data_IF_473316713898
#
_entry.id   IF_473316713898
#
_cell.length_a   1.000
_cell.length_b   1.000
_cell.length_c   1.000
_cell.angle_alpha   90.00
_cell.angle_beta   90.00
_cell.angle_gamma   90.00
#
_symmetry.space_group_name_H-M   'P 1'
#
loop_
_entity.id
_entity.type
_entity.pdbx_description
1 polymer ?
#
# COMPACT_ATOMS: atom_id res chain seq x y z
N UNK A 1 -11.04 18.46 13.55
CA UNK A 1 -11.82 17.68 14.54
C UNK A 1 -10.84 16.21 14.13
N UNK A 2 -11.13 15.38 15.84
CA UNK A 2 -10.16 13.92 15.63
C UNK A 2 -11.04 13.07 14.69
N UNK A 3 -10.22 12.29 13.54
CA UNK A 3 -10.69 11.68 12.71
C UNK A 3 -10.61 9.90 13.71
N UNK A 4 -11.83 9.55 13.78
CA UNK A 4 -12.28 7.84 14.60
C UNK A 4 -11.61 6.81 13.38
N UNK A 5 -10.24 6.35 13.55
CA UNK A 5 -10.26 5.30 12.47
C UNK A 5 -10.39 3.76 13.03
N UNK A 6 -10.78 2.91 12.88
CA UNK A 6 -10.59 1.84 12.93
C UNK A 6 -10.07 0.40 11.94
N UNK A 7 -9.43 -0.59 12.52
CA UNK A 7 -8.54 -1.41 11.23
C UNK A 7 -9.36 -2.61 11.56
N UNK A 8 -9.75 -3.10 10.12
CA UNK A 8 -9.94 -4.42 10.25
C UNK A 8 -9.40 -5.54 9.31
N UNK A 9 -8.69 -6.12 9.92
CA UNK A 9 -7.38 -6.91 9.46
C UNK A 9 -6.28 -6.62 9.98
N UNK A 10 -5.59 -7.48 11.47
CA UNK A 10 -4.68 -7.09 12.13
C UNK A 10 -3.36 -7.62 12.20
N UNK A 11 -3.16 -7.78 10.44
CA UNK A 11 -2.17 -8.44 9.80
C UNK A 11 -0.43 -7.56 9.45
N UNK A 12 0.16 -7.86 8.21
CA UNK A 12 1.49 -6.86 7.91
C UNK A 12 1.13 -5.20 7.53
N UNK A 13 -0.16 -5.14 6.97
CA UNK A 13 -0.64 -3.61 6.88
C UNK A 13 -1.40 -3.33 8.16
N UNK A 14 -2.24 -4.05 8.67
CA UNK A 14 -2.87 -3.22 9.69
C UNK A 14 -2.13 -3.33 11.07
N UNK A 15 -0.93 -3.41 11.44
CA UNK A 15 -0.25 -3.08 11.99
C UNK A 15 0.64 -2.33 12.05
N UNK A 16 1.43 -1.78 11.03
CA UNK A 16 2.27 -0.55 10.22
C UNK A 16 1.20 0.29 10.42
N UNK A 17 -0.03 0.35 9.78
CA UNK A 17 -1.09 1.52 9.55
C UNK A 17 -1.64 1.53 11.28
N UNK A 18 -1.37 1.07 11.87
CA UNK A 18 -1.84 1.17 13.42
C UNK A 18 -0.56 2.55 13.80
N UNK A 19 0.59 1.87 13.77
CA UNK A 19 2.13 2.45 14.49
C UNK A 19 2.21 3.53 13.67
N UNK A 20 1.31 3.68 12.33
CA UNK A 20 1.57 5.35 12.02
C UNK A 20 1.13 5.97 12.15
N UNK A 21 -0.51 5.69 12.64
CA UNK A 21 -1.76 6.01 12.90
C UNK A 21 -1.41 7.13 14.24
N UNK A 22 -0.61 6.32 15.15
CA UNK A 22 -0.27 6.41 16.22
C UNK A 22 0.61 7.67 16.40
N UNK A 23 1.55 7.98 15.50
CA UNK A 23 2.53 9.51 15.43
C UNK A 23 1.76 10.35 14.74
N UNK A 24 0.68 9.90 13.97
CA UNK A 24 0.08 11.62 13.46
C UNK A 24 -1.43 12.27 14.38
N UNK A 25 -1.21 13.43 14.29
CA UNK A 25 -2.06 14.05 14.95
C UNK A 25 -3.40 14.12 14.17
N UNK A 26 -4.32 14.39 14.91
CA UNK A 26 -5.90 14.52 13.86
C UNK A 26 -6.49 12.78 14.29
N UNK A 27 -5.62 11.55 14.22
CA UNK A 27 -6.36 10.63 14.24
C UNK A 27 -6.16 9.77 15.26
N UNK A 28 -7.44 8.99 15.68
CA UNK A 28 -7.23 8.19 17.03
C UNK A 28 -8.19 6.78 16.54
N UNK A 29 -6.82 5.68 16.32
CA UNK A 29 -7.34 4.50 16.03
C UNK A 29 -8.16 4.28 17.24
N UNK A 30 -9.69 3.54 17.54
CA UNK A 30 -10.57 3.52 18.35
C UNK A 30 -10.68 2.34 18.45
N UNK A 31 -10.56 1.00 17.20
CA UNK A 31 -10.68 -0.06 16.88
C UNK A 31 -10.44 -0.83 16.18
N UNK A 32 -10.08 -1.85 16.44
CA UNK A 32 -9.31 -3.00 15.56
C UNK A 32 -10.24 -4.42 15.74
N UNK A 33 -10.41 -5.05 14.64
CA UNK A 33 -11.01 -6.20 14.55
C UNK A 33 -9.91 -7.36 13.71
N UNK A 34 -9.72 -8.76 14.29
CA UNK A 34 -8.73 -9.39 13.44
C UNK A 34 -9.34 -10.58 13.92
N UNK A 35 -9.88 -12.16 13.57
CA UNK A 35 -9.70 -13.51 14.32
C UNK A 35 -8.74 -13.85 15.05
N UNK A 36 -7.64 -13.26 15.06
CA UNK A 36 -6.15 -13.51 15.84
C UNK A 36 -6.67 -12.85 17.50
N UNK A 37 -6.52 -13.86 18.56
CA UNK A 37 -6.84 -13.32 20.20
C UNK A 37 -6.02 -12.28 19.76
N UNK A 38 -5.89 -11.61 21.30
CA UNK A 38 -5.71 -10.26 21.85
C UNK A 38 -4.27 -10.52 22.00
N UNK A 39 -3.94 -11.53 22.89
CA UNK A 39 -2.92 -11.64 23.25
C UNK A 39 -1.71 -11.85 21.98
N UNK A 40 -2.24 -12.70 21.05
CA UNK A 40 -1.31 -13.03 20.22
C UNK A 40 -1.10 -11.40 18.73
N UNK A 41 -2.05 -11.22 18.94
CA UNK A 41 -1.91 -9.46 18.40
C UNK A 41 -1.28 -8.52 19.18
N UNK A 42 -1.36 -8.34 20.60
CA UNK A 42 -0.43 -7.37 21.15
C UNK A 42 0.94 -8.14 21.03
N UNK A 43 1.21 -9.46 21.07
CA UNK A 43 2.54 -9.71 21.25
C UNK A 43 3.03 -9.29 19.55
N UNK A 44 2.48 -9.75 18.48
CA UNK A 44 3.05 -9.11 16.99
C UNK A 44 3.05 -7.98 17.16
N UNK A 45 2.16 -7.12 17.51
CA UNK A 45 2.32 -5.50 17.41
C UNK A 45 3.82 -5.11 17.81
N UNK A 46 4.09 -5.47 19.44
CA UNK A 46 5.53 -5.51 20.16
C UNK A 46 6.53 -5.63 19.10
N UNK A 47 6.32 -7.20 18.74
CA UNK A 47 7.39 -7.85 18.10
C UNK A 47 7.58 -8.24 16.70
N UNK A 48 7.74 -6.99 15.33
CA UNK A 48 7.86 -7.57 14.47
C UNK A 48 9.29 -7.99 13.94
N UNK A 49 9.53 -9.09 13.13
CA UNK A 49 10.93 -9.51 12.62
C UNK A 49 11.16 -8.60 11.09
N UNK A 50 10.48 -8.05 10.88
CA UNK A 50 10.84 -6.97 9.90
C UNK A 50 11.52 -5.33 10.18
N UNK A 51 10.40 -5.34 11.28
CA UNK A 51 10.90 -3.84 11.92
C UNK A 51 11.21 -3.90 13.40
N UNK A 52 11.54 -4.78 13.96
CA UNK A 52 11.85 -4.77 15.22
C UNK A 52 11.22 -4.87 16.36
N UNK A 53 11.54 -4.38 17.47
CA UNK A 53 10.66 -3.97 18.60
C UNK A 53 9.76 -3.06 18.35
N UNK A 54 8.89 -2.77 18.70
CA UNK A 54 7.83 -1.01 18.77
C UNK A 54 7.93 -0.68 20.10
N UNK A 55 8.66 0.61 19.80
CA UNK A 55 9.50 1.48 21.07
C UNK A 55 7.89 1.55 22.04
N UNK A 56 6.64 2.09 21.36
CA UNK A 56 5.64 2.40 22.38
C UNK A 56 5.61 0.88 23.13
N UNK A 57 5.14 1.50 24.59
CA UNK A 57 4.26 0.71 25.75
C UNK A 57 2.93 -0.19 25.03
N UNK A 58 3.08 -1.62 25.20
CA UNK A 58 1.76 -2.50 24.17
C UNK A 58 1.74 -3.53 25.39
N UNK A 59 0.14 -3.41 26.09
CA UNK A 59 -0.61 -4.07 27.34
C UNK A 59 -1.39 -4.24 26.73
N UNK A 60 -2.07 -5.47 27.39
CA UNK A 60 -3.84 -5.87 27.31
C UNK A 60 -4.47 -5.64 28.26
N UNK A 61 -5.76 -5.32 28.38
CA UNK A 61 -7.13 -5.60 29.05
C UNK A 61 -7.69 -6.66 28.65
N UNK A 62 -7.91 -8.17 29.45
CA UNK A 62 -8.34 -8.62 28.28
C UNK A 62 -9.87 -9.04 29.11
N UNK A 63 -10.08 -8.55 29.96
CA UNK A 63 -11.78 -8.02 30.47
C UNK A 63 -12.68 -7.67 29.97
N UNK A 64 -11.87 -6.21 29.65
CA UNK A 64 -12.48 -5.33 28.66
C UNK A 64 -12.28 -5.11 27.18
N UNK A 65 -11.67 -7.08 26.74
CA UNK A 65 -11.26 -6.82 25.14
C UNK A 65 -10.24 -5.42 24.50
N UNK A 66 -9.51 -5.02 25.04
CA UNK A 66 -8.24 -3.53 24.86
C UNK A 66 -7.43 -4.00 25.12
N UNK A 67 -6.95 -3.62 23.62
CA UNK A 67 -5.07 -3.72 23.16
C UNK A 67 -5.29 -1.61 23.81
N UNK A 68 -3.68 -2.07 24.63
CA UNK A 68 -3.04 -0.61 25.08
C UNK A 68 -2.23 -0.20 24.42
N UNK A 69 -1.70 0.72 24.19
CA UNK A 69 -0.49 1.70 23.56
C UNK A 69 -0.10 2.58 24.02
N UNK A 70 0.81 3.10 24.86
CA UNK A 70 1.47 3.89 25.52
C UNK A 70 -0.44 4.77 26.15
N UNK A 71 -0.87 3.94 26.95
CA UNK A 71 -1.71 3.63 27.75
C UNK A 71 -3.32 4.41 27.27
N UNK A 72 -2.89 4.53 25.78
CA UNK A 72 -4.65 4.76 25.31
C UNK A 72 -5.14 3.64 24.85
N UNK A 73 -6.53 3.55 24.95
CA UNK A 73 -7.18 2.10 24.89
C UNK A 73 -7.85 1.99 23.62
N UNK A 74 -7.97 0.73 22.88
CA UNK A 74 -8.43 0.04 21.67
C UNK A 74 -9.18 -0.61 22.11
N UNK A 75 -10.42 -0.54 21.16
CA UNK A 75 -11.32 -2.09 21.24
C UNK A 75 -10.86 -3.19 20.60
N UNK A 76 -10.79 -4.19 21.17
CA UNK A 76 -10.43 -5.21 20.05
C UNK A 76 -11.24 -6.03 20.26
N UNK A 77 -11.93 -6.71 18.61
CA UNK A 77 -12.91 -7.20 18.16
C UNK A 77 -12.26 -8.64 17.11
N UNK A 78 -13.04 -9.57 17.16
CA UNK A 78 -12.84 -11.21 16.80
C UNK A 78 -14.32 -11.39 16.00
N UNK A 79 -14.63 -10.72 15.23
CA UNK A 79 -15.89 -10.93 14.08
C UNK A 79 -15.67 -11.13 13.07
N UNK A 80 -16.22 -12.30 12.42
CA UNK A 80 -15.81 -12.58 11.17
C UNK A 80 -16.93 -11.76 10.22
N UNK A 81 -18.12 -11.15 10.55
CA UNK A 81 -18.90 -10.54 9.91
C UNK A 81 -19.10 -9.20 10.22
N UNK A 82 -18.47 -8.77 9.00
CA UNK A 82 -17.98 -7.27 9.30
C UNK A 82 -19.46 -6.43 9.56
N UNK A 83 -20.53 -6.47 9.44
CA UNK A 83 -22.21 -6.12 9.83
C UNK A 83 -22.08 -5.82 11.42
N UNK A 84 -21.62 -7.15 11.55
CA UNK A 84 -22.13 -6.91 13.78
C UNK A 84 -21.39 -6.14 14.24
N UNK A 85 -19.87 -5.33 13.76
CA UNK A 85 -19.17 -4.56 14.02
C UNK A 85 -20.30 -3.10 14.79
N UNK A 86 -19.32 -2.69 16.05
CA UNK A 86 -20.16 -1.66 16.54
C UNK A 86 -19.50 -0.09 16.12
N UNK A 87 -19.14 -0.26 14.71
CA UNK A 87 -18.97 1.20 14.11
C UNK A 87 -19.89 2.25 14.68
N UNK A 88 -21.30 2.39 14.70
CA UNK A 88 -21.76 3.17 15.00
C UNK A 88 -21.78 3.93 16.19
N UNK A 89 -21.44 2.89 16.96
CA UNK A 89 -22.03 3.36 18.92
C UNK A 89 -19.95 3.85 19.00
N UNK A 90 -18.93 3.18 18.44
CA UNK A 90 -17.79 3.89 18.41
C UNK A 90 -17.15 5.52 18.01
N UNK A 91 -18.79 5.50 17.13
CA UNK A 91 -18.48 6.73 15.95
C UNK A 91 -17.34 6.79 15.13
N UNK A 92 -17.21 5.53 14.65
CA UNK A 92 -16.17 5.40 13.58
C UNK A 92 -15.92 6.12 11.96
N UNK A 93 -15.28 7.51 11.77
CA UNK A 93 -15.52 8.17 10.47
C UNK A 93 -14.53 6.94 9.37
N UNK A 94 -13.82 6.52 9.44
CA UNK A 94 -12.67 5.41 8.06
C UNK A 94 -12.91 4.37 9.05
N UNK A 95 -12.97 3.13 8.45
CA UNK A 95 -12.08 1.66 8.58
C UNK A 95 -11.60 1.50 7.39
N UNK A 96 -10.33 1.44 8.05
CA UNK A 96 -9.29 0.40 7.18
C UNK A 96 -9.36 -0.98 6.76
N UNK A 97 -9.55 -1.42 5.55
CA UNK A 97 -9.95 -2.80 5.17
C UNK A 97 -8.68 -3.55 4.77
N UNK A 98 -8.25 -4.20 5.65
CA UNK A 98 -6.49 -4.46 5.48
C UNK A 98 -6.66 -6.51 5.53
N UNK A 99 -7.76 -6.88 5.60
CA UNK A 99 -8.20 -8.51 5.61
C UNK A 99 -7.91 -8.95 4.19
N UNK A 100 -7.89 -7.99 3.38
CA UNK A 100 -7.93 -8.70 1.58
C UNK A 100 -9.01 -9.93 1.54
N UNK A 101 -9.90 -10.14 2.29
CA UNK A 101 -11.15 -11.06 2.03
C UNK A 101 -12.35 -10.29 1.05
N UNK A 102 -12.23 -9.19 1.74
CA UNK A 102 -13.70 -7.54 1.40
C UNK A 102 -12.71 -6.98 0.43
N UNK A 103 -13.34 -7.39 -1.05
CA UNK A 103 -12.38 -6.84 -1.85
C UNK A 103 -13.72 -6.16 -3.34
N UNK A 104 -14.77 -6.12 -2.92
CA UNK A 104 -15.52 -5.62 -3.73
C UNK A 104 -16.40 -4.48 -2.92
N UNK A 105 -17.18 -3.34 -3.80
CA UNK A 105 -18.71 -2.64 -3.53
C UNK A 105 -19.18 -3.18 -2.20
N UNK A 106 -19.74 -4.25 -2.52
CA UNK A 106 -20.91 -4.81 -1.93
C UNK A 106 -20.76 -5.45 -0.57
N UNK A 107 -19.12 -6.07 -0.09
CA UNK A 107 -18.82 -6.63 0.29
C UNK A 107 -17.89 -5.69 1.66
N UNK A 108 -18.01 -4.86 1.26
CA UNK A 108 -17.09 -3.48 2.01
C UNK A 108 -18.57 -2.90 2.41
N UNK A 109 -19.43 -2.08 1.55
CA UNK A 109 -20.80 -2.06 2.72
C UNK A 109 -21.04 -2.58 3.55
N UNK A 110 -20.84 -3.34 4.10
CA UNK A 110 -20.96 -3.88 5.85
C UNK A 110 -20.39 -3.08 6.34
N UNK A 111 -19.78 -2.71 6.59
CA UNK A 111 -19.22 -1.52 7.53
C UNK A 111 -19.58 -0.14 7.49
N UNK A 112 -20.11 -0.02 6.63
CA UNK A 112 -21.49 1.63 6.36
C UNK A 112 -22.39 0.93 7.08
N UNK A 113 -23.23 -0.45 7.05
CA UNK A 113 -24.37 -1.09 7.44
C UNK A 113 -24.34 -1.13 9.11
N UNK A 114 -22.74 -1.62 9.44
CA UNK A 114 -22.33 -1.31 10.68
C UNK A 114 -22.83 -0.05 11.56
N UNK A 115 -22.01 1.45 10.40
CA UNK A 115 -22.27 2.44 10.88
C UNK A 115 -20.85 3.18 10.96
N UNK A 116 -20.10 2.76 9.80
CA UNK A 116 -18.85 3.25 9.89
C UNK A 116 -19.30 4.62 8.52
N UNK A 117 -18.72 5.52 8.54
CA UNK A 117 -18.89 6.50 7.24
C UNK A 117 -18.70 6.25 6.18
N UNK A 118 -17.24 6.15 5.83
CA UNK A 118 -16.08 5.52 4.66
C UNK A 118 -15.92 4.38 5.16
N UNK A 119 -15.22 3.50 3.72
CA UNK A 119 -14.14 2.54 3.98
C UNK A 119 -13.43 2.72 3.18
N UNK A 120 -11.80 2.57 3.08
CA UNK A 120 -10.48 2.38 2.68
C UNK A 120 -10.18 1.10 2.29
N UNK A 121 -9.98 0.31 1.34
CA UNK A 121 -9.55 -1.00 0.99
C UNK A 121 -8.26 -0.78 0.69
N UNK A 122 -7.52 -1.88 1.39
CA UNK A 122 -6.06 -2.00 1.08
C UNK A 122 -5.58 -3.14 0.10
N UNK A 123 -6.37 -3.11 -0.79
CA UNK A 123 -5.93 -3.91 -2.29
C UNK A 123 -6.67 -3.49 -3.16
N UNK A 124 -6.26 -3.98 -4.49
CA UNK A 124 -7.07 -3.41 -5.78
C UNK A 124 -8.38 -3.81 -5.65
N UNK A 125 -9.35 -3.26 -6.16
CA UNK A 125 -10.85 -4.13 -6.31
C UNK A 125 -11.03 -4.99 -7.79
N UNK A 126 -11.58 -5.63 -6.94
CA UNK A 126 -12.50 -6.85 -8.01
C UNK A 126 -13.43 -6.46 -9.07
N UNK A 127 -13.94 -5.68 -8.59
CA UNK A 127 -15.03 -4.43 -8.94
C UNK A 127 -14.86 -3.06 -9.06
N UNK A 128 -15.59 -2.52 -10.20
CA UNK A 128 -15.56 -1.04 -10.24
C UNK A 128 -15.36 -0.01 -9.33
N UNK A 129 -15.66 -0.78 -7.70
CA UNK A 129 -14.97 0.27 -6.55
C UNK A 129 -14.02 0.98 -6.95
N UNK A 130 -13.97 2.67 -6.94
CA UNK A 130 -13.09 3.83 -7.42
C UNK A 130 -11.65 3.22 -6.61
N UNK A 131 -10.33 3.81 -7.73
CA UNK A 131 -9.22 3.46 -7.01
C UNK A 131 -9.15 5.13 -6.98
N UNK A 132 -8.40 5.77 -6.02
CA UNK A 132 -7.80 6.97 -5.53
C UNK A 132 -5.90 6.97 -4.86
N UNK A 133 -5.45 7.26 -5.80
CA UNK A 133 -4.34 6.98 -5.03
C UNK A 133 -3.14 9.06 -5.09
N UNK A 134 -3.15 9.22 -3.78
CA UNK A 134 -1.97 10.61 -3.14
C UNK A 134 -1.12 10.66 -4.13
N UNK A 135 -1.33 11.89 -4.95
CA UNK A 135 -0.46 12.67 -5.55
C UNK A 135 -0.64 12.08 -7.15
N UNK A 136 -1.70 11.69 -7.48
CA UNK A 136 -2.26 11.03 -8.65
C UNK A 136 -3.26 11.06 -9.17
N UNK A 137 -4.21 11.28 -8.66
CA UNK A 137 -5.66 11.56 -8.82
C UNK A 137 -6.63 11.51 -7.46
N UNK A 138 -5.90 11.92 -6.60
CA UNK A 138 -6.90 11.48 -5.65
C UNK A 138 -7.54 13.34 -5.38
N UNK A 139 -7.07 14.59 -5.90
CA UNK A 139 -7.56 15.34 -6.45
C UNK A 139 -8.93 14.81 -6.91
N UNK A 140 -9.46 14.35 -7.92
CA UNK A 140 -10.74 13.71 -8.73
C UNK A 140 -11.76 13.19 -7.64
N UNK A 141 -11.27 13.02 -6.31
CA UNK A 141 -12.46 12.32 -4.91
C UNK A 141 -13.84 13.09 -5.32
N UNK A 142 -15.05 12.68 -5.25
CA UNK A 142 -16.16 13.18 -5.40
C UNK A 142 -16.63 12.54 -3.92
N UNK A 143 -16.10 12.34 -3.05
CA UNK A 143 -16.51 12.19 -1.87
C UNK A 143 -17.76 10.70 -1.72
N UNK A 144 -17.17 9.52 -2.51
CA UNK A 144 -17.25 8.62 -1.88
C UNK A 144 -17.08 8.04 -1.18
N UNK A 145 -18.20 6.65 -0.15
CA UNK A 145 -17.93 6.28 1.01
C UNK A 145 -17.40 5.08 0.91
N UNK A 146 -16.72 4.48 -0.12
CA UNK A 146 -15.94 2.90 -0.37
C UNK A 146 -14.63 3.37 -1.10
N UNK A 147 -13.94 3.37 -0.75
CA UNK A 147 -12.88 3.53 -1.74
C UNK A 147 -11.38 2.14 -1.72
N UNK A 148 -11.07 2.29 -2.65
CA UNK A 148 -9.68 1.59 -3.00
C UNK A 148 -8.36 2.22 -2.93
N UNK A 149 -7.39 1.98 -2.00
CA UNK A 149 -6.26 2.32 -1.91
C UNK A 149 -4.94 1.63 -3.40
N UNK A 150 -5.43 1.27 -4.22
CA UNK A 150 -4.89 0.29 -4.95
C UNK A 150 -4.17 -1.17 -3.86
N UNK A 151 -2.84 -1.42 -5.12
CA UNK A 151 -1.54 -2.36 -4.19
C UNK A 151 -0.46 -1.16 -4.10
N UNK A 152 0.38 -1.75 -3.42
CA UNK A 152 1.57 -1.33 -3.13
C UNK A 152 2.49 -1.09 -4.42
N UNK A 153 2.75 -2.23 -5.39
CA UNK A 153 3.36 -1.92 -6.29
C UNK A 153 2.59 -0.73 -7.90
N UNK A 154 1.34 -0.67 -7.32
CA UNK A 154 0.36 0.37 -8.16
C UNK A 154 1.02 1.76 -7.25
N UNK A 155 1.09 2.14 -6.02
CA UNK A 155 1.40 3.53 -5.62
C UNK A 155 2.92 3.72 -5.84
N UNK A 156 3.59 2.17 -6.63
CA UNK A 156 4.80 3.01 -6.32
C UNK A 156 5.28 3.32 -7.70
N UNK A 157 4.24 2.68 -8.88
CA UNK A 157 4.33 2.56 -10.67
C UNK A 157 3.76 3.73 -10.70
N UNK A 158 2.59 4.28 -10.10
CA UNK A 158 1.51 5.38 -10.77
C UNK A 158 2.57 6.64 -10.98
N UNK A 159 2.89 7.22 -9.69
CA UNK A 159 3.94 8.13 -9.51
C UNK A 159 5.09 8.43 -10.60
N UNK A 160 5.34 7.17 -10.88
CA UNK A 160 6.80 7.30 -11.72
C UNK A 160 6.15 7.63 -13.17
N UNK A 161 4.93 6.87 -13.36
CA UNK A 161 4.57 6.99 -14.69
C UNK A 161 3.96 8.49 -14.64
N UNK A 162 3.05 9.60 -13.82
CA UNK A 162 2.59 10.24 -13.83
C UNK A 162 3.76 11.28 -13.91
N UNK A 163 4.87 11.31 -13.72
CA UNK A 163 5.97 12.10 -13.86
C UNK A 163 6.53 12.34 -15.38
N UNK A 164 6.71 11.12 -15.93
CA UNK A 164 6.99 10.34 -17.37
C UNK A 164 5.90 11.27 -18.28
N UNK A 165 4.53 10.43 -18.51
CA UNK A 165 3.81 11.00 -19.15
C UNK A 165 3.27 12.32 -18.61
N UNK A 166 3.14 13.44 -18.19
CA UNK A 166 2.94 15.01 -17.45
C UNK A 166 4.17 15.54 -18.30
N UNK A 167 5.49 15.00 -18.70
CA UNK A 167 6.80 15.81 -19.32
C UNK A 167 7.13 15.22 -20.45
N UNK A 168 7.05 14.20 -21.05
CA UNK A 168 7.63 13.54 -22.01
C UNK A 168 6.88 12.76 -22.84
N UNK A 169 5.66 12.45 -22.23
CA UNK A 169 4.18 11.41 -22.50
C UNK A 169 4.86 9.96 -22.60
N UNK A 170 3.81 9.28 -22.05
CA UNK A 170 3.87 7.71 -22.30
C UNK A 170 3.18 6.90 -23.26
N UNK A 171 3.62 6.33 -24.20
CA UNK A 171 2.88 5.85 -25.53
C UNK A 171 2.59 4.38 -24.50
N UNK A 172 3.49 3.81 -24.13
CA UNK A 172 3.19 2.02 -23.92
C UNK A 172 4.43 1.59 -23.16
N UNK A 173 4.27 0.79 -22.09
CA UNK A 173 5.15 0.39 -21.22
C UNK A 173 4.91 -0.97 -20.89
N UNK A 174 6.48 -1.74 -19.82
CA UNK A 174 6.27 -2.96 -19.23
C UNK A 174 6.04 -2.52 -18.11
N UNK A 175 6.10 -3.03 -17.11
CA UNK A 175 7.45 -3.52 -15.92
C UNK A 175 7.39 -4.53 -15.02
N UNK A 176 8.27 -5.01 -14.88
CA UNK A 176 8.76 -6.08 -13.84
C UNK A 176 8.76 -5.61 -12.16
N UNK A 177 7.65 -5.89 -11.48
CA UNK A 177 8.00 -5.86 -10.12
C UNK A 177 9.34 -7.06 -9.44
N UNK A 178 10.17 -6.52 -8.67
CA UNK A 178 10.82 -8.00 -8.42
C UNK A 178 10.47 -7.38 -6.69
N UNK A 179 9.60 -8.62 -6.29
CA UNK A 179 8.67 -8.06 -4.95
C UNK A 179 9.40 -9.00 -3.74
N UNK A 180 8.93 -8.30 -2.05
CA UNK A 180 9.21 -9.63 -1.37
C UNK A 180 7.94 -10.62 -1.65
N UNK A 181 8.42 -11.33 -1.17
CA UNK A 181 7.15 -12.65 -0.55
C UNK A 181 6.46 -12.37 0.38
N UNK A 182 5.18 -12.42 0.40
CA UNK A 182 3.86 -12.38 0.67
C UNK A 182 2.83 -13.51 1.47
N UNK A 183 2.37 -13.37 2.41
CA UNK A 183 1.54 -14.59 2.85
C UNK A 183 0.51 -15.22 2.35
N UNK A 184 0.28 -14.97 0.88
CA UNK A 184 -0.54 -15.57 -0.03
C UNK A 184 0.55 -16.26 -1.10
N UNK A 185 2.07 -16.69 -0.73
CA UNK A 185 2.66 -17.63 -1.14
C UNK A 185 3.06 -18.61 -0.25
N UNK A 186 3.52 -20.00 -0.36
CA UNK A 186 3.85 -21.46 0.54
C UNK A 186 5.29 -21.02 1.11
N UNK A 187 5.08 -21.31 2.56
CA UNK A 187 6.31 -21.49 3.09
C UNK A 187 7.34 -22.46 2.48
N UNK A 188 6.60 -23.65 2.36
CA UNK A 188 6.94 -25.20 1.76
C UNK A 188 5.74 -25.18 0.36
N UNK A 189 6.41 -26.23 -0.07
CA UNK A 189 5.57 -26.75 -1.35
C UNK A 189 4.00 -27.44 -0.74
N UNK A 190 3.05 -26.49 -1.27
CA UNK A 190 1.66 -26.62 -0.65
C UNK A 190 0.46 -26.56 -2.03
N UNK A 191 -0.76 -26.68 -1.50
CA UNK A 191 -1.38 -26.19 -3.03
C UNK A 191 -1.74 -24.83 -2.61
N UNK A 192 -1.95 -24.26 -4.22
CA UNK A 192 -2.40 -23.16 -4.26
C UNK A 192 -3.01 -23.08 -5.97
N UNK A 193 -3.68 -22.19 -5.87
CA UNK A 193 -4.31 -21.82 -7.09
C UNK A 193 -3.42 -21.80 -8.11
N UNK A 194 -2.61 -20.41 -7.72
CA UNK A 194 -1.35 -20.24 -9.30
C UNK A 194 -0.35 -21.35 -8.58
N UNK A 195 0.21 -22.42 -9.51
CA UNK A 195 1.21 -23.49 -9.30
C UNK A 195 2.38 -23.03 -9.17
N UNK A 196 2.85 -21.48 -9.59
CA UNK A 196 3.81 -20.92 -9.40
C UNK A 196 3.87 -20.70 -7.65
N UNK A 197 2.78 -19.99 -6.97
CA UNK A 197 2.94 -19.87 -5.48
C UNK A 197 2.86 -20.57 -4.76
N UNK A 198 2.94 -22.17 -5.20
CA UNK A 198 2.72 -23.29 -4.41
C UNK A 198 4.38 -23.77 -3.88
N UNK A 199 4.12 -22.92 -4.99
CA UNK A 199 6.00 -23.83 -4.45
C UNK A 199 7.03 -22.61 -3.33
N UNK A 200 7.83 -23.17 -2.30
CA UNK A 200 8.64 -22.78 -1.43
C UNK A 200 9.12 -21.33 -1.57
N UNK A 201 8.61 -19.82 -1.11
CA UNK A 201 8.61 -18.78 -1.06
C UNK A 201 10.00 -18.42 -0.87
N UNK A 202 10.86 -18.82 0.04
CA UNK A 202 11.85 -18.45 0.05
C UNK A 202 12.86 -19.71 -0.41
N UNK A 203 12.69 -20.10 -1.14
CA UNK A 203 13.72 -20.97 -1.75
C UNK A 203 13.94 -20.64 -3.51
N UNK A 204 12.94 -19.81 -3.81
CA UNK A 204 12.81 -19.81 -5.12
C UNK A 204 12.73 -18.25 -5.81
N UNK A 205 13.08 -17.82 -6.88
CA UNK A 205 11.99 -16.97 -7.25
C UNK A 205 10.89 -17.62 -8.29
N UNK A 206 9.81 -16.34 -8.24
CA UNK A 206 8.43 -17.22 -8.28
C UNK A 206 7.76 -15.82 -9.50
N UNK A 207 7.86 -16.25 -10.55
CA UNK A 207 7.18 -15.85 -11.47
C UNK A 207 5.89 -15.34 -11.26
N UNK A 208 4.80 -14.27 -11.22
CA UNK A 208 3.43 -14.42 -11.07
C UNK A 208 2.94 -13.02 -11.59
N UNK A 209 1.39 -13.23 -12.17
CA UNK A 209 1.16 -12.27 -12.34
C UNK A 209 0.78 -11.09 -11.42
N UNK A 210 0.70 -9.74 -11.86
CA UNK A 210 -0.26 -8.69 -11.08
C UNK A 210 -0.58 -8.01 -11.99
N UNK A 211 -1.91 -7.60 -10.74
CA UNK A 211 -2.79 -6.02 -11.75
C UNK A 211 -2.68 -4.94 -11.20
N UNK A 212 -1.15 -4.80 -11.29
CA UNK A 212 -0.76 -2.93 -10.57
C UNK A 212 -0.63 -2.22 -11.70
N UNK A 213 -0.04 -3.05 -12.58
CA UNK A 213 0.17 -2.04 -14.59
C UNK A 213 -1.24 -1.41 -15.25
N UNK A 214 -2.75 -2.37 -15.29
CA UNK A 214 -3.68 -2.59 -14.95
C UNK A 214 -4.30 -1.78 -13.92
N UNK A 215 -4.27 -1.07 -13.37
CA UNK A 215 -4.66 -0.61 -11.73
C UNK A 215 -3.83 0.97 -12.26
N UNK A 216 -2.82 0.91 -12.77
CA UNK A 216 -2.52 2.55 -13.02
C UNK A 216 -3.22 2.90 -14.15
N UNK A 217 -4.01 2.09 -15.17
CA UNK A 217 -4.80 2.81 -16.21
C UNK A 217 -6.37 3.29 -15.67
N UNK A 218 -6.22 2.84 -14.50
CA UNK A 218 -7.53 3.21 -13.46
C UNK A 218 -7.66 4.60 -13.33
N UNK A 219 -6.10 5.14 -12.49
CA UNK A 219 -6.02 6.27 -12.09
C UNK A 219 -5.53 7.19 -13.46
N UNK A 220 -4.89 6.87 -14.30
CA UNK A 220 -4.77 7.69 -15.23
C UNK A 220 -5.27 6.90 -16.78
N UNK A 221 -6.14 7.26 -16.62
CA UNK A 221 -7.01 6.60 -17.60
C UNK A 221 -6.38 6.28 -19.60
N UNK A 222 -6.10 7.76 -19.86
CA UNK A 222 -5.91 7.47 -21.16
C UNK A 222 -4.06 6.56 -21.14
N UNK A 223 -4.21 5.81 -20.63
CA UNK A 223 -2.95 4.99 -20.84
C UNK A 223 -3.41 3.34 -20.61
N UNK A 224 -4.87 3.21 -20.39
CA UNK A 224 -5.33 2.09 -19.91
C UNK A 224 -5.19 1.78 -21.53
N UNK A 225 -5.24 0.00 -20.96
CA UNK A 225 -4.43 -0.61 -22.67
C UNK A 225 -3.49 -1.05 -22.72
N UNK A 226 -2.00 0.10 -22.51
CA UNK A 226 -0.95 0.53 -22.68
C UNK A 226 0.05 0.13 -22.30
N UNK A 227 -0.13 -0.50 -21.12
CA UNK A 227 0.97 -0.63 -20.12
C UNK A 227 0.72 -2.26 -18.82
N UNK A 228 1.19 -2.78 -19.08
CA UNK A 228 1.43 -4.54 -18.53
C UNK A 228 2.31 -4.71 -17.68
N UNK A 229 2.66 -6.16 -17.11
CA UNK A 229 3.42 -6.16 -16.47
C UNK A 229 3.49 -7.57 -15.77
N UNK A 230 4.61 -8.20 -14.81
CA UNK A 230 4.65 -9.05 -14.10
C UNK A 230 5.24 -8.93 -12.75
N UNK A 231 5.02 -10.06 -11.99
CA UNK A 231 5.79 -9.86 -10.93
C UNK A 231 6.83 -10.67 -10.84
N UNK A 232 8.44 -10.71 -9.81
CA UNK A 232 9.01 -11.81 -9.29
C UNK A 232 9.17 -11.77 -8.18
N UNK A 233 8.60 -12.85 -7.59
CA UNK A 233 8.63 -12.76 -6.17
C UNK A 233 10.26 -13.44 -5.85
N UNK A 234 10.75 -12.86 -4.31
CA UNK A 234 12.06 -13.40 -4.29
C UNK A 234 12.50 -13.31 -2.60
N UNK A 235 13.05 -14.32 -2.46
CA UNK A 235 13.41 -14.99 -0.67
C UNK A 235 13.87 -13.20 -0.39
N UNK A 236 13.16 -12.16 0.25
CA UNK A 236 12.91 -10.76 0.56
C UNK A 236 11.73 -10.88 1.70
N UNK A 237 12.41 -10.12 2.87
CA UNK A 237 10.92 -10.18 3.99
C UNK A 237 10.02 -9.43 3.81
N UNK A 238 10.71 -8.42 3.06
CA UNK A 238 10.20 -6.61 2.64
C UNK A 238 10.96 -5.94 2.09
N UNK A 239 10.70 -4.83 1.53
CA UNK A 239 10.88 -3.89 0.41
C UNK A 239 11.35 -4.60 -0.91
N UNK A 240 10.83 -3.99 -1.85
CA UNK A 240 10.45 -4.27 -3.42
C UNK A 240 11.02 -3.41 -4.37
N UNK A 241 11.32 -3.42 -5.45
CA UNK A 241 11.39 -2.47 -6.88
C UNK A 241 11.17 -3.03 -7.91
N UNK A 242 10.57 -1.87 -8.50
CA UNK A 242 9.54 -1.36 -9.90
C UNK A 242 10.85 -0.94 -11.03
N UNK A 243 10.73 -2.76 -11.86
CA UNK A 243 11.69 -2.23 -12.75
C UNK A 243 10.93 -1.59 -14.05
N UNK A 244 10.72 -0.22 -15.09
CA UNK A 244 9.43 0.07 -15.78
C UNK A 244 10.05 0.66 -17.28
N UNK A 245 10.04 -0.17 -18.22
CA UNK A 245 10.28 0.45 -19.33
C UNK A 245 8.98 0.92 -20.42
N UNK A 246 9.07 2.02 -20.73
CA UNK A 246 8.19 2.74 -22.12
C UNK A 246 9.27 3.26 -23.08
N UNK A 247 7.99 3.45 -23.73
CA UNK A 247 8.43 4.40 -25.13
C UNK A 247 7.61 5.83 -24.90
N UNK A 248 8.51 6.73 -24.92
CA UNK A 248 7.93 8.40 -24.43
C UNK A 248 7.51 8.60 -26.24
N UNK A 249 6.97 9.33 -26.39
CA UNK A 249 6.24 10.13 -26.81
C UNK A 249 7.59 11.45 -27.53
N UNK A 250 8.19 11.76 -26.57
CA UNK A 250 9.69 12.85 -26.94
C UNK A 250 10.42 11.93 -26.83
N UNK A 251 12.03 12.07 -27.28
CA UNK A 251 12.66 11.36 -26.92
C UNK A 251 13.64 12.23 -25.77
N UNK A 252 14.15 11.15 -24.51
CA UNK A 252 14.50 12.26 -23.37
C UNK A 252 15.80 11.80 -23.45
N UNK A 253 17.02 12.62 -22.73
CA UNK A 253 18.12 11.43 -21.86
C UNK A 253 17.67 11.13 -20.32
N UNK A 254 18.51 10.52 -20.32
CA UNK A 254 18.83 9.85 -18.22
C UNK A 254 18.28 11.33 -17.38
N UNK A 255 19.48 12.24 -17.83
CA UNK A 255 19.61 13.51 -17.40
C UNK A 255 18.50 14.13 -17.57
N UNK A 256 18.00 14.35 -18.23
CA UNK A 256 16.04 14.95 -18.22
C UNK A 256 14.94 14.97 -17.35
N UNK A 257 15.53 12.78 -17.22
CA UNK A 257 14.53 12.47 -16.65
C UNK A 257 14.77 12.78 -15.06
N UNK A 258 16.33 12.31 -14.82
CA UNK A 258 16.27 12.44 -13.40
C UNK A 258 16.05 13.70 -12.95
N UNK A 259 16.32 14.83 -13.68
CA UNK A 259 15.91 15.94 -13.16
C UNK A 259 14.51 16.25 -13.13
N UNK A 260 13.48 15.71 -14.20
CA UNK A 260 11.91 15.53 -13.54
C UNK A 260 11.75 15.09 -12.52
N UNK A 261 12.32 13.99 -11.88
CA UNK A 261 11.92 13.27 -10.76
C UNK A 261 12.49 14.34 -9.59
N UNK A 262 13.62 14.66 -9.93
CA UNK A 262 14.16 15.77 -8.52
C UNK A 262 13.09 16.46 -8.49
N UNK A 263 12.83 17.40 -9.21
CA UNK A 263 11.95 18.58 -9.13
C UNK A 263 10.07 18.20 -9.17
N UNK A 264 9.91 16.63 -9.18
CA UNK A 264 8.68 16.30 -8.53
C UNK A 264 8.74 15.99 -7.47
N UNK A 265 9.60 15.48 -6.65
CA UNK A 265 10.36 15.16 -5.48
C UNK A 265 10.07 15.61 -4.15
N UNK A 266 10.49 17.65 -5.14
CA UNK A 266 10.32 18.88 -4.17
C UNK A 266 9.16 19.75 -3.99
N UNK A 267 8.49 19.15 -5.02
CA UNK A 267 7.16 19.76 -5.52
C UNK A 267 5.89 19.00 -5.22
N UNK A 268 5.53 18.67 -6.15
CA UNK A 268 3.86 18.26 -6.47
C UNK A 268 3.65 16.90 -5.71
N UNK A 269 4.81 16.06 -5.86
CA UNK A 269 4.97 14.54 -4.86
C UNK A 269 5.81 14.21 -4.09
N UNK A 270 5.62 15.67 -2.96
CA UNK A 270 6.64 15.50 -2.21
C UNK A 270 6.26 14.53 -0.80
N UNK A 271 6.90 13.86 -0.35
CA UNK A 271 6.58 12.62 0.33
C UNK A 271 5.69 11.68 -0.11
N UNK A 272 6.05 11.96 -1.28
CA UNK A 272 4.89 10.69 -1.55
C UNK A 272 6.08 9.39 -2.80
N UNK A 273 7.04 10.99 -3.38
CA UNK A 273 8.58 10.24 -4.37
C UNK A 273 9.37 10.80 -3.95
N UNK A 274 10.07 9.87 -3.61
CA UNK A 274 11.51 10.63 -3.45
C UNK A 274 12.72 9.96 -4.33
N UNK A 275 13.60 10.27 -4.58
CA UNK A 275 14.68 10.50 -5.61
C UNK A 275 16.16 9.80 -4.37
N UNK A 276 17.10 8.73 -5.01
CA UNK A 276 18.32 8.27 -4.49
C UNK A 276 19.26 8.40 -5.53
N UNK A 277 20.49 8.97 -5.35
CA UNK A 277 21.60 8.75 -5.94
C UNK A 277 22.70 8.09 -5.26
N UNK A 278 22.32 7.22 -4.41
CA UNK A 278 23.45 6.49 -3.92
C UNK A 278 23.50 5.13 -4.32
N UNK A 279 24.57 4.23 -4.24
CA UNK A 279 24.46 2.47 -4.81
C UNK A 279 23.71 2.09 -3.46
N UNK A 280 22.67 2.25 -3.08
CA UNK A 280 21.86 1.60 -1.76
C UNK A 280 21.74 -0.11 -2.26
N UNK A 281 20.89 -0.74 -1.93
CA UNK A 281 20.31 -2.10 -1.92
C UNK A 281 18.83 -1.94 -1.04
N UNK A 282 17.99 -2.84 -1.46
CA UNK A 282 16.93 -3.21 -0.63
C UNK A 282 16.33 -2.93 1.12
N UNK A 283 17.40 -3.69 1.46
CA UNK A 283 17.09 -3.08 3.17
C UNK A 283 17.56 -2.03 3.63
N UNK A 284 18.41 -0.83 3.12
CA UNK A 284 18.00 0.56 3.08
C UNK A 284 17.48 0.98 3.19
N UNK A 285 16.40 0.89 2.37
CA UNK A 285 14.85 1.56 2.48
C UNK A 285 14.07 0.81 3.23
N UNK A 286 13.97 -0.06 3.70
CA UNK A 286 13.43 -0.66 5.13
C UNK A 286 12.67 0.49 6.01
N UNK A 287 11.48 0.62 6.35
CA UNK A 287 10.57 1.61 7.19
C UNK A 287 10.44 3.04 6.22
N UNK A 288 11.14 3.34 4.97
CA UNK A 288 11.33 4.46 4.14
C UNK A 288 9.43 4.70 3.96
N UNK A 289 8.83 5.96 4.29
CA UNK A 289 7.04 6.35 3.88
C UNK A 289 6.64 6.51 2.62
N UNK A 290 7.88 6.40 1.92
CA UNK A 290 7.65 6.92 0.80
C UNK A 290 7.04 6.45 -0.59
N UNK A 291 5.83 6.26 -1.46
CA UNK A 291 5.31 5.72 -2.19
C UNK A 291 6.31 4.65 -3.17
N UNK A 292 7.31 5.69 -3.22
CA UNK A 292 8.40 5.03 -4.53
C UNK A 292 9.68 6.46 -4.16
N UNK A 293 10.81 5.14 -3.90
CA UNK A 293 12.32 6.05 -4.32
C UNK A 293 12.93 5.79 -5.71
N UNK A 294 12.82 6.82 -6.67
CA UNK A 294 13.64 6.50 -7.72
C UNK A 294 14.96 6.41 -8.06
N UNK A 295 15.70 5.39 -8.14
CA UNK A 295 17.11 5.16 -8.21
C UNK A 295 17.38 5.74 -9.42
N UNK A 296 17.91 6.83 -9.06
CA UNK A 296 18.44 7.80 -10.40
C UNK A 296 19.60 7.54 -11.34
N UNK A 297 20.42 6.42 -10.38
CA UNK A 297 21.73 5.98 -11.19
C UNK A 297 21.33 5.02 -12.09
N UNK A 298 20.15 4.00 -12.25
CA UNK A 298 19.93 3.23 -12.66
C UNK A 298 18.79 3.66 -14.21
N UNK A 299 18.28 5.14 -14.12
CA UNK A 299 17.93 5.37 -15.45
C UNK A 299 18.15 5.17 -16.61
N UNK A 300 17.89 4.45 -17.81
CA UNK A 300 18.58 4.26 -19.03
C UNK A 300 17.60 5.05 -19.81
N UNK A 301 18.03 6.06 -21.26
CA UNK A 301 17.29 6.05 -21.96
C UNK A 301 17.88 6.36 -23.18
N UNK A 302 17.55 5.54 -24.38
CA UNK A 302 17.55 5.66 -25.95
C UNK A 302 16.84 5.91 -26.55
N UNK A 303 17.01 7.36 -27.14
CA UNK A 303 16.20 8.12 -27.59
C UNK A 303 14.24 8.09 -27.11
N UNK A 304 13.31 7.20 -27.39
CA UNK A 304 12.49 6.87 -26.70
C UNK A 304 11.76 6.04 -25.55
N UNK A 305 13.35 5.04 -25.72
CA UNK A 305 12.81 3.94 -25.09
C UNK A 305 13.79 4.01 -23.64
N UNK A 306 12.75 4.24 -22.64
CA UNK A 306 13.33 4.59 -21.77
C UNK A 306 13.19 3.65 -20.36
N UNK A 307 14.23 3.36 -19.19
CA UNK A 307 13.56 2.42 -18.32
C UNK A 307 13.96 3.59 -16.94
N UNK A 308 12.87 3.31 -16.00
CA UNK A 308 13.22 3.75 -15.01
C UNK A 308 12.73 2.49 -13.73
N UNK A 309 13.78 2.89 -12.58
CA UNK A 309 13.62 2.09 -11.37
C UNK A 309 13.06 2.67 -10.53
N UNK A 310 12.70 1.96 -9.25
CA UNK A 310 11.90 2.29 -8.10
C UNK A 310 11.68 1.65 -6.83
N UNK A 311 12.34 1.84 -6.00
CA UNK A 311 11.90 1.19 -4.51
C UNK A 311 11.04 1.79 -4.03
N UNK A 312 10.07 0.68 -3.22
CA UNK A 312 9.19 1.05 -2.40
C UNK A 312 9.73 -0.25 -0.83
N UNK A 313 9.21 -0.03 0.25
CA UNK A 313 8.64 -0.46 1.20
C UNK A 313 7.38 -1.02 1.19
N UNK A 314 7.11 -2.03 0.68
CA UNK A 314 6.00 -2.65 0.50
C UNK A 314 4.60 -3.21 1.36
N UNK A 315 5.03 -2.65 2.64
CA UNK A 315 3.96 -2.65 3.72
C UNK A 315 4.08 -1.37 4.33
N UNK A 316 5.63 -0.66 4.58
CA UNK A 316 5.75 0.74 5.29
C UNK A 316 5.16 1.77 4.58
N UNK A 317 5.56 2.16 3.26
CA UNK A 317 5.70 2.78 2.78
C UNK A 317 3.97 2.98 1.93
N UNK A 318 3.68 1.65 1.69
CA UNK A 318 1.90 1.41 1.41
C UNK A 318 1.07 1.89 2.53
N UNK A 319 1.23 1.65 4.02
CA UNK A 319 0.70 1.83 5.27
C UNK A 319 0.60 3.23 5.79
N UNK A 320 1.65 4.01 4.92
CA UNK A 320 1.94 4.95 5.17
C UNK A 320 0.46 5.58 4.27
N UNK A 321 0.43 5.67 3.12
CA UNK A 321 -0.25 6.17 1.99
C UNK A 321 -1.45 5.65 2.20
N UNK A 322 -2.01 4.81 2.78
CA UNK A 322 -3.44 4.44 3.49
C UNK A 322 -4.12 4.91 4.71
N UNK A 323 -3.28 5.04 5.68
CA UNK A 323 -3.31 6.22 7.10
C UNK A 323 -3.88 7.41 6.19
N UNK A 324 -2.91 8.17 5.62
CA UNK A 324 -3.41 9.47 4.88
C UNK A 324 -4.06 9.21 3.71
N UNK A 325 -4.38 8.45 3.35
CA UNK A 325 -5.67 8.60 2.44
C UNK A 325 -6.82 8.32 3.09
N UNK A 326 -6.81 7.97 4.21
CA UNK A 326 -8.45 7.53 5.05
C UNK A 326 -8.50 9.51 5.59
N UNK A 327 -7.14 10.02 6.26
CA UNK A 327 -7.41 11.28 6.50
C UNK A 327 -7.38 12.12 5.25
N UNK A 328 -7.13 12.12 4.19
CA UNK A 328 -7.63 13.10 2.73
C UNK A 328 -8.96 12.95 2.63
N UNK A 329 -9.57 11.93 2.43
CA UNK A 329 -11.30 11.37 2.26
C UNK A 329 -11.52 12.10 3.96
N UNK A 330 -11.15 12.16 4.47
CA UNK A 330 -12.28 12.71 5.81
C UNK A 330 -12.28 14.37 5.97
N UNK A 331 -11.75 14.77 4.95
CA UNK A 331 -11.70 16.07 5.05
C UNK A 331 -13.08 16.72 4.49
#
# INVERSE_FOLDING_TARGET
MMIKLAINGFGRIGRPSLKIAFGKEGIEVVAINDLTDLKTAAHLLKYDSSYGKYEKEVSIDEKNSELIVDGKKIKYFMEPDPEKLPWKDLGVDVVLECTGIFNTQEKLGKHLEAGAKKVVMSAPAKDDTPVYLLGVNADEYKGENIISNGSCTTNCLAPMIKVLDEIFGVEKGFMTTTHSYTNDQRLQDLPHKDLRRARAAALNIIPTTTGAAKTVGKVIPHLAGNLDGISLRVPTPTVSIVDFICNLKKEATASEINNAFLEASKNGLKNILTVNDEGLVSMDFKGDPASVIVDLPLTMANGKLVKVVGWYDNEWGYSNRLVEMAEFISK
#
